data_IF_781879953847
#
_entry.id   IF_781879953847
#
_cell.length_a   1.000
_cell.length_b   1.000
_cell.length_c   1.000
_cell.angle_alpha   90.00
_cell.angle_beta   90.00
_cell.angle_gamma   90.00
#
_symmetry.space_group_name_H-M   'P 1'
#
loop_
_entity.id
_entity.type
_entity.pdbx_description
1 polymer ?
#
# COMPACT_ATOMS: atom_id res chain seq x y z
N UNK A 1 -7.12 -18.47 -1.23
CA UNK A 1 -6.31 -18.98 -1.46
C UNK A 1 -5.02 -18.62 -1.50
N UNK A 2 -4.31 -17.64 -1.80
CA UNK A 2 -3.07 -17.29 -1.62
C UNK A 2 -2.71 -17.40 0.45
N UNK A 3 -3.60 -17.84 0.99
CA UNK A 3 -3.04 -17.80 2.67
C UNK A 3 -3.02 -19.25 2.67
N UNK A 4 -3.05 -20.31 1.90
CA UNK A 4 -3.00 -21.76 1.77
C UNK A 4 -1.94 -21.91 1.10
N UNK A 5 -0.74 -22.43 1.44
CA UNK A 5 0.25 -23.23 0.97
C UNK A 5 0.57 -22.58 -0.56
N UNK A 6 1.22 -22.25 -1.06
CA UNK A 6 1.93 -21.43 -2.54
C UNK A 6 1.89 -23.03 -3.29
N UNK A 7 0.98 -23.67 -3.37
CA UNK A 7 0.79 -24.66 -4.28
C UNK A 7 0.49 -23.98 -5.91
N UNK A 8 0.90 -23.88 -6.93
CA UNK A 8 1.00 -23.19 -8.42
C UNK A 8 -0.33 -23.05 -8.79
N UNK A 9 -1.12 -24.57 -8.35
CA UNK A 9 -2.45 -24.31 -8.62
C UNK A 9 -3.45 -23.24 -8.20
N UNK A 10 -3.49 -22.99 -6.88
CA UNK A 10 -4.19 -21.68 -6.22
C UNK A 10 -3.67 -20.27 -6.59
N UNK A 11 -2.31 -20.80 -6.75
CA UNK A 11 -2.08 -19.07 -7.65
C UNK A 11 -2.69 -18.97 -8.83
N UNK A 12 -2.72 -19.62 -10.06
CA UNK A 12 -2.55 -19.76 -11.37
C UNK A 12 -4.63 -19.46 -11.35
N UNK A 13 -5.21 -20.22 -10.28
CA UNK A 13 -6.42 -19.82 -10.22
C UNK A 13 -6.89 -18.77 -9.53
N UNK A 14 -6.62 -17.74 -8.45
CA UNK A 14 -6.71 -16.59 -8.25
C UNK A 14 -6.01 -15.96 -9.15
N UNK A 15 -5.16 -16.23 -9.84
CA UNK A 15 -4.74 -14.78 -10.99
C UNK A 15 -5.68 -14.84 -12.24
N UNK A 16 -6.18 -16.08 -12.48
CA UNK A 16 -7.45 -16.35 -13.66
C UNK A 16 -8.75 -15.33 -12.82
N UNK A 17 -9.03 -15.29 -11.47
CA UNK A 17 -10.38 -14.57 -11.28
C UNK A 17 -9.88 -13.19 -10.92
N UNK A 18 -8.49 -13.14 -10.54
CA UNK A 18 -8.13 -11.32 -10.54
C UNK A 18 -7.97 -11.05 -11.69
N UNK A 19 -7.73 -11.43 -12.96
CA UNK A 19 -7.54 -11.15 -14.22
C UNK A 19 -9.34 -10.84 -14.76
N UNK A 20 -10.10 -12.20 -14.73
CA UNK A 20 -11.42 -11.64 -14.99
C UNK A 20 -11.82 -10.25 -14.63
N UNK A 21 -11.63 -10.37 -13.30
CA UNK A 21 -12.54 -8.78 -12.49
C UNK A 21 -11.95 -7.88 -13.71
N UNK A 22 -10.43 -7.37 -13.38
CA UNK A 22 -9.69 -6.64 -14.35
C UNK A 22 -10.45 -6.18 -15.61
N UNK A 23 -10.49 -7.30 -16.31
CA UNK A 23 -11.04 -7.34 -17.24
C UNK A 23 -12.26 -6.77 -17.72
N UNK A 24 -13.22 -7.19 -16.61
CA UNK A 24 -14.48 -6.40 -16.29
C UNK A 24 -14.36 -5.28 -16.10
N UNK A 25 -13.45 -4.40 -15.42
CA UNK A 25 -13.59 -3.19 -15.35
C UNK A 25 -13.25 -2.33 -16.27
N UNK A 26 -11.88 -2.89 -17.13
CA UNK A 26 -11.49 -2.21 -18.56
C UNK A 26 -12.50 -2.34 -19.64
N UNK A 27 -13.69 -3.21 -19.68
CA UNK A 27 -14.40 -2.81 -20.70
C UNK A 27 -15.75 -1.83 -19.84
N UNK A 28 -15.76 -2.04 -18.85
CA UNK A 28 -16.68 -0.86 -18.25
C UNK A 28 -16.00 0.68 -18.24
N UNK A 29 -14.78 1.02 -19.08
CA UNK A 29 -14.22 2.08 -18.88
C UNK A 29 -13.92 2.52 -17.60
N UNK A 30 -13.33 2.15 -16.70
CA UNK A 30 -12.84 2.54 -15.42
C UNK A 30 -11.58 2.31 -15.16
N UNK A 31 -10.68 2.61 -16.09
CA UNK A 31 -9.02 2.16 -16.01
C UNK A 31 -8.53 2.60 -14.65
N UNK A 32 -9.46 3.48 -14.13
CA UNK A 32 -8.35 3.68 -12.49
C UNK A 32 -8.79 2.71 -11.88
N UNK A 33 -9.98 1.94 -11.48
CA UNK A 33 -10.29 1.00 -10.54
C UNK A 33 -9.44 -0.50 -10.75
N UNK A 34 -9.41 -0.51 -12.64
CA UNK A 34 -9.09 -1.35 -13.09
C UNK A 34 -7.34 -1.50 -12.78
N UNK A 35 -6.35 -0.54 -12.36
CA UNK A 35 -5.30 -0.39 -12.30
C UNK A 35 -5.13 -0.50 -10.63
N UNK A 36 -6.46 0.11 -9.65
CA UNK A 36 -5.47 -0.31 -8.18
C UNK A 36 -6.03 -1.50 -7.94
N UNK A 37 -6.73 -2.18 -8.12
CA UNK A 37 -7.32 -3.68 -8.25
C UNK A 37 -6.33 -5.01 -8.62
N UNK A 38 -6.05 -4.28 -9.52
CA UNK A 38 -4.72 -4.64 -10.55
C UNK A 38 -3.37 -4.77 -9.06
N UNK A 39 -2.95 -3.34 -9.21
CA UNK A 39 -1.36 -3.51 -8.14
C UNK A 39 -2.02 -3.74 -6.79
N UNK A 40 -3.17 -4.13 -6.18
CA UNK A 40 -3.86 -4.47 -4.70
C UNK A 40 -3.23 -5.99 -5.02
N UNK A 41 -3.56 -6.87 -6.73
CA UNK A 41 -3.45 -8.25 -6.47
C UNK A 41 -2.09 -8.01 -6.61
N UNK A 42 -1.45 -8.28 -7.37
CA UNK A 42 0.02 -8.15 -7.58
C UNK A 42 1.11 -8.11 -6.09
N UNK A 43 0.61 -6.97 -5.35
CA UNK A 43 1.57 -6.89 -3.91
C UNK A 43 1.08 -8.28 -2.95
N UNK A 44 -0.52 -8.36 -3.09
CA UNK A 44 -0.86 -9.71 -2.25
C UNK A 44 -0.26 -10.68 -3.10
N UNK A 45 -0.08 -11.28 -4.05
CA UNK A 45 0.77 -12.31 -4.34
C UNK A 45 2.14 -12.17 -4.22
N UNK A 46 3.04 -10.81 -4.02
CA UNK A 46 4.64 -10.51 -3.87
C UNK A 46 4.47 -11.11 -2.01
N UNK A 47 3.45 -10.59 -1.01
CA UNK A 47 3.77 -10.80 0.00
C UNK A 47 3.17 -12.13 0.50
N UNK A 48 2.91 -13.29 -0.62
CA UNK A 48 2.03 -13.97 -0.32
C UNK A 48 3.02 -15.53 -0.63
N UNK A 49 3.94 -14.73 -1.98
CA UNK A 49 4.74 -15.76 -2.10
C UNK A 49 5.86 -15.31 -1.75
N UNK A 50 6.48 -14.54 -1.49
CA UNK A 50 8.10 -14.03 -1.17
C UNK A 50 9.12 -13.71 -2.19
N UNK A 51 8.59 -14.22 -3.33
CA UNK A 51 9.09 -14.26 -4.84
C UNK A 51 8.96 -12.61 -5.83
N UNK A 52 10.15 -11.74 -5.45
CA UNK A 52 9.81 -10.94 -6.42
C UNK A 52 9.63 -10.50 -7.70
N UNK A 53 10.09 -11.87 -8.14
CA UNK A 53 10.06 -12.08 -9.88
C UNK A 53 8.21 -11.95 -10.41
N UNK A 54 7.16 -12.21 -9.22
CA UNK A 54 5.85 -12.08 -9.65
C UNK A 54 5.67 -10.22 -10.06
N UNK A 55 6.27 -9.81 -9.56
CA UNK A 55 5.86 -8.37 -8.99
C UNK A 55 6.74 -7.35 -10.53
N UNK A 56 7.97 -8.19 -11.16
CA UNK A 56 8.61 -7.74 -12.01
C UNK A 56 7.60 -8.48 -13.44
N UNK A 57 7.00 -9.48 -13.32
CA UNK A 57 6.24 -9.91 -14.37
C UNK A 57 4.64 -9.07 -14.42
N UNK A 58 4.20 -9.24 -13.36
CA UNK A 58 2.94 -8.06 -13.42
C UNK A 58 3.37 -6.54 -13.85
N UNK A 59 4.29 -6.24 -13.56
CA UNK A 59 4.81 -4.99 -13.90
C UNK A 59 4.89 -4.67 -15.88
N UNK A 60 5.50 -5.88 -15.79
CA UNK A 60 5.60 -6.44 -17.43
C UNK A 60 4.21 -6.62 -18.12
N UNK A 61 3.23 -7.03 -17.19
CA UNK A 61 2.27 -7.05 -17.36
C UNK A 61 1.07 -5.42 -17.82
N UNK A 62 1.27 -4.97 -16.93
CA UNK A 62 0.57 -3.24 -16.98
C UNK A 62 1.44 -3.00 -17.89
N UNK A 63 2.58 -3.06 -18.33
CA UNK A 63 3.28 -1.90 -19.32
C UNK A 63 2.32 -2.58 -20.62
N UNK A 64 2.31 -3.70 -21.10
CA UNK A 64 2.02 -4.58 -22.47
C UNK A 64 0.36 -3.77 -22.22
N UNK A 65 -0.29 -4.12 -21.11
CA UNK A 65 -1.90 -4.13 -21.34
C UNK A 65 -1.84 -2.54 -21.41
N UNK A 66 -1.00 -1.66 -21.02
CA UNK A 66 -1.20 0.34 -21.24
C UNK A 66 -1.52 0.24 -22.92
N UNK A 67 0.26 -0.41 -23.14
CA UNK A 67 0.07 0.02 -24.92
C UNK A 67 -1.07 -0.73 -25.30
N UNK A 68 -1.78 -1.89 -25.46
CA UNK A 68 -2.88 -2.52 -25.56
C UNK A 68 -3.72 -1.57 -25.31
N UNK A 69 -4.51 -1.10 -24.27
CA UNK A 69 -5.38 -0.43 -24.21
C UNK A 69 -5.53 1.18 -24.95
N UNK A 70 -4.03 1.88 -25.21
CA UNK A 70 -3.46 2.76 -25.81
C UNK A 70 -4.33 2.68 -27.39
N UNK A 71 -4.16 1.42 -27.71
CA UNK A 71 -3.94 1.45 -29.15
C UNK A 71 -6.14 0.83 -29.79
N UNK A 72 -6.34 0.26 -28.55
CA UNK A 72 -7.89 -0.04 -28.74
C UNK A 72 -8.68 0.64 -28.62
N UNK A 73 -8.47 1.90 -26.78
CA UNK A 73 -9.78 2.67 -26.65
C UNK A 73 -9.12 4.24 -26.60
N UNK A 74 -10.18 4.87 -27.73
CA UNK A 74 -10.15 5.91 -28.34
C UNK A 74 -10.16 7.25 -26.93
N UNK A 75 -10.59 7.03 -25.74
CA UNK A 75 -10.38 7.86 -24.49
C UNK A 75 -9.31 7.77 -23.97
N UNK A 76 -8.46 6.32 -23.94
CA UNK A 76 -7.27 6.52 -23.78
C UNK A 76 -6.32 7.00 -24.19
N UNK A 77 -6.25 7.13 -25.83
CA UNK A 77 -6.12 8.21 -26.54
C UNK A 77 -5.67 9.39 -26.47
N UNK A 78 -6.98 9.66 -26.36
CA UNK A 78 -7.52 11.20 -25.45
C UNK A 78 -7.24 12.08 -24.55
N UNK A 79 -6.74 10.64 -22.83
CA UNK A 79 -6.18 11.24 -21.76
C UNK A 79 -4.58 10.99 -22.00
N UNK A 80 -3.96 10.43 -22.50
CA UNK A 80 -2.36 10.49 -23.00
C UNK A 80 -2.26 11.52 -23.99
N UNK A 81 -3.07 12.17 -25.22
CA UNK A 81 -2.57 13.41 -25.60
C UNK A 81 -3.21 14.28 -24.76
N UNK A 82 -4.27 14.62 -23.99
CA UNK A 82 -4.52 15.83 -23.08
C UNK A 82 -2.94 15.76 -22.34
N UNK A 83 -2.72 14.90 -20.79
CA UNK A 83 -1.26 14.75 -21.03
C UNK A 83 -0.08 15.01 -21.23
N UNK A 84 0.27 14.65 -22.47
CA UNK A 84 1.30 15.44 -23.36
C UNK A 84 1.24 16.34 -23.35
N UNK A 85 0.19 17.49 -23.86
CA UNK A 85 0.06 18.40 -24.33
C UNK A 85 -1.43 19.30 -23.90
N UNK A 86 -1.20 19.58 -22.78
CA UNK A 86 -2.52 20.25 -21.76
C UNK A 86 -3.16 21.14 -22.42
N UNK A 87 -1.64 21.97 -23.03
CA UNK A 87 -2.35 23.38 -23.53
C UNK A 87 -1.99 23.82 -25.05
N UNK A 88 -2.44 22.38 -25.49
CA UNK A 88 -2.30 22.95 -27.16
C UNK A 88 -3.73 23.72 -27.54
N UNK A 89 -3.75 24.45 -28.72
CA UNK A 89 -5.10 25.12 -28.68
C UNK A 89 -6.19 24.40 -28.78
N UNK A 90 -6.41 23.62 -29.47
CA UNK A 90 -7.45 22.43 -30.08
C UNK A 90 -7.80 21.50 -28.59
N UNK A 91 -6.70 21.60 -27.70
CA UNK A 91 -7.31 20.87 -26.41
C UNK A 91 -7.77 21.65 -25.23
N UNK A 92 -6.66 22.82 -25.32
CA UNK A 92 -7.35 23.33 -23.90
C UNK A 92 -9.09 23.91 -23.33
N UNK A 93 -9.67 24.54 -24.80
CA UNK A 93 -10.80 24.60 -24.39
C UNK A 93 -12.07 23.07 -24.78
N UNK A 94 -11.30 22.03 -24.61
CA UNK A 94 -12.28 20.87 -24.92
C UNK A 94 -11.74 19.62 -24.09
N UNK A 95 -11.18 18.61 -24.63
CA UNK A 95 -10.83 17.45 -24.04
C UNK A 95 -9.86 17.67 -22.78
N UNK A 96 -9.18 18.82 -22.53
CA UNK A 96 -8.07 19.40 -21.79
C UNK A 96 -8.51 20.32 -20.64
N UNK A 97 -9.32 20.32 -21.04
CA UNK A 97 -10.31 21.53 -20.53
C UNK A 97 -9.64 21.55 -18.87
N UNK A 98 -10.37 20.41 -18.23
CA UNK A 98 -10.29 20.09 -16.48
C UNK A 98 -8.79 19.95 -16.07
N UNK A 99 -8.16 19.23 -16.89
CA UNK A 99 -6.44 19.05 -16.69
C UNK A 99 -6.02 20.51 -16.77
N UNK A 100 -6.02 21.36 -17.46
CA UNK A 100 -5.71 22.78 -17.96
C UNK A 100 -5.95 23.85 -17.17
N UNK A 101 -7.18 23.74 -16.46
CA UNK A 101 -8.00 24.71 -15.28
C UNK A 101 -7.15 24.47 -14.35
N UNK A 102 -7.34 22.87 -13.65
CA UNK A 102 -6.23 22.12 -12.45
C UNK A 102 -4.94 22.49 -12.32
N UNK A 103 -3.92 23.09 -13.50
CA UNK A 103 -2.59 23.12 -13.48
C UNK A 103 -2.81 24.85 -13.79
N UNK A 104 -3.49 25.44 -13.61
CA UNK A 104 -3.99 26.90 -13.48
C UNK A 104 -4.11 27.19 -12.24
N UNK A 105 -4.89 26.25 -11.27
CA UNK A 105 -5.61 26.59 -10.21
C UNK A 105 -3.79 26.38 -9.26
N UNK A 106 -3.45 25.39 -9.70
CA UNK A 106 -2.25 24.66 -8.75
C UNK A 106 -0.88 26.04 -9.01
N UNK A 107 -0.87 26.52 -10.08
CA UNK A 107 0.03 27.73 -10.52
C UNK A 107 -0.13 28.72 -9.63
N UNK A 108 -1.40 28.85 -9.74
CA UNK A 108 -1.97 30.78 -9.25
C UNK A 108 -1.77 30.60 -7.54
N UNK A 109 -2.52 29.53 -6.85
CA UNK A 109 -1.98 29.41 -5.81
C UNK A 109 -0.37 29.33 -5.29
N UNK A 110 0.38 28.92 -5.70
CA UNK A 110 1.85 28.93 -5.46
C UNK A 110 2.66 28.29 -4.37
N UNK A 111 3.18 28.91 -3.81
CA UNK A 111 3.74 28.21 -2.10
C UNK A 111 2.46 28.29 -0.87
N UNK A 112 1.97 29.49 -0.70
CA UNK A 112 0.91 29.82 0.17
C UNK A 112 -0.61 30.15 -0.18
N UNK A 113 -0.82 29.49 -0.72
CA UNK A 113 -2.20 29.57 -1.52
C UNK A 113 -2.64 31.08 -2.10
N UNK A 114 -3.83 31.58 -2.34
CA UNK A 114 -4.29 32.55 -2.51
C UNK A 114 -5.13 32.80 -1.86
N UNK A 115 -5.49 32.26 -0.17
CA UNK A 115 -6.34 32.39 0.77
C UNK A 115 -7.74 31.92 0.26
N UNK A 116 -8.28 31.37 1.29
CA UNK A 116 -9.83 30.64 1.63
C UNK A 116 -10.63 31.62 0.91
N UNK A 117 -11.80 30.96 -0.27
CA UNK A 117 -12.75 32.07 -1.32
C UNK A 117 -11.96 32.92 -1.59
N UNK A 118 -10.48 32.80 -1.96
CA UNK A 118 -9.92 33.59 -3.08
C UNK A 118 -9.73 33.44 -4.08
N UNK A 119 -9.79 32.14 -4.55
CA UNK A 119 -9.42 31.12 -6.00
C UNK A 119 -10.91 31.20 -6.58
N UNK A 120 -10.53 30.41 -7.34
CA UNK A 120 -12.01 30.17 -8.06
C UNK A 120 -12.09 28.47 -8.95
N UNK A 121 -11.81 27.52 -7.75
CA UNK A 121 -11.83 26.12 -8.10
C UNK A 121 -12.78 25.79 -8.81
N UNK A 122 -14.14 26.38 -8.47
CA UNK A 122 -15.86 26.62 -9.79
C UNK A 122 -15.09 26.66 -11.26
N UNK A 123 -13.62 27.08 -11.53
CA UNK A 123 -13.17 26.68 -13.15
C UNK A 123 -13.51 25.65 -13.24
N UNK A 124 -12.70 24.43 -12.66
CA UNK A 124 -12.76 22.95 -12.61
C UNK A 124 -13.86 22.47 -12.88
N UNK A 125 -14.27 22.02 -14.03
CA UNK A 125 -15.31 20.81 -13.52
C UNK A 125 -14.96 19.80 -12.94
N UNK A 126 -16.52 19.71 -11.93
CA UNK A 126 -16.24 18.33 -11.15
C UNK A 126 -14.99 18.38 -10.14
N UNK A 127 -14.84 19.64 -9.75
CA UNK A 127 -13.26 19.80 -8.97
C UNK A 127 -13.18 19.04 -7.66
N UNK A 128 -14.73 19.03 -6.98
CA UNK A 128 -15.12 18.40 -5.58
C UNK A 128 -14.68 16.52 -5.76
N UNK A 129 -14.61 16.05 -7.43
CA UNK A 129 -14.34 14.45 -6.98
C UNK A 129 -12.75 14.32 -7.26
N UNK A 130 -12.35 14.64 -8.68
CA UNK A 130 -11.22 13.95 -9.41
C UNK A 130 -10.26 15.04 -8.67
N UNK A 131 -10.51 16.15 -8.68
CA UNK A 131 -9.27 17.48 -9.04
C UNK A 131 -9.11 18.28 -7.05
N UNK A 132 -9.73 18.14 -6.63
CA UNK A 132 -9.95 18.27 -5.09
C UNK A 132 -8.59 18.99 -4.59
N UNK A 133 -7.49 18.12 -4.77
CA UNK A 133 -6.60 18.78 -4.84
C UNK A 133 -5.86 19.78 -5.35
N UNK A 134 -6.21 19.92 -6.40
CA UNK A 134 -6.29 21.10 -7.29
C UNK A 134 -6.44 22.33 -6.60
N UNK A 135 -7.77 22.59 -6.21
CA UNK A 135 -8.71 23.01 -5.75
C UNK A 135 -7.87 23.99 -4.18
N UNK A 136 -7.38 22.48 -3.47
CA UNK A 136 -6.85 22.57 -2.30
C UNK A 136 -5.46 23.68 -2.46
N UNK A 137 -4.86 22.88 -3.12
CA UNK A 137 -3.49 23.83 -4.14
C UNK A 137 -3.63 25.27 -4.54
N UNK A 138 -5.23 25.37 -4.90
CA UNK A 138 -4.76 26.78 -5.48
C UNK A 138 -5.22 28.02 -4.13
N UNK A 139 -6.04 27.15 -2.66
CA UNK A 139 -6.51 28.23 -1.78
C UNK A 139 -5.40 28.34 -0.97
N UNK A 140 -4.82 26.91 -0.59
CA UNK A 140 -4.08 26.90 0.50
C UNK A 140 -2.31 26.54 -0.18
N UNK A 141 -2.44 26.62 -1.24
CA UNK A 141 -0.91 26.34 -1.58
C UNK A 141 0.00 25.41 -1.38
N UNK A 142 0.99 25.03 -1.66
CA UNK A 142 1.99 24.21 -2.55
C UNK A 142 2.52 23.14 -0.84
N UNK A 143 2.91 24.13 0.23
CA UNK A 143 2.66 23.45 1.49
C UNK A 143 1.67 22.67 2.25
N UNK A 144 0.30 23.17 2.04
CA UNK A 144 -0.46 22.73 2.55
C UNK A 144 -0.86 20.87 2.10
N UNK A 145 -0.49 21.40 0.55
CA UNK A 145 -0.49 20.10 -0.47
C UNK A 145 0.10 19.17 0.44
N UNK A 146 1.21 19.35 0.36
CA UNK A 146 2.67 18.62 0.42
C UNK A 146 1.94 17.83 2.07
N UNK A 147 1.54 18.86 3.40
CA UNK A 147 1.32 18.32 4.18
C UNK A 147 0.46 17.62 4.10
N UNK A 148 -0.68 17.71 3.10
CA UNK A 148 -1.57 16.76 2.80
C UNK A 148 -0.97 15.30 2.51
N UNK A 149 -0.38 15.35 1.78
CA UNK A 149 0.61 14.22 0.95
C UNK A 149 1.03 13.13 1.98
N UNK A 150 1.67 13.46 2.98
CA UNK A 150 2.31 13.36 4.08
C UNK A 150 1.82 12.68 5.63
N UNK A 151 0.53 13.66 5.39
CA UNK A 151 -0.49 12.55 6.22
C UNK A 151 -1.18 11.49 5.75
N UNK A 152 -1.47 11.47 4.26
CA UNK A 152 -1.89 10.45 3.68
C UNK A 152 -0.84 9.33 3.88
N UNK A 153 0.75 9.61 3.51
CA UNK A 153 1.72 8.86 3.04
C UNK A 153 1.64 8.15 4.64
N UNK A 154 1.92 8.75 6.35
CA UNK A 154 1.45 8.64 7.43
C UNK A 154 0.14 7.44 7.56
N UNK A 155 -0.57 7.32 7.12
CA UNK A 155 -1.61 6.66 7.31
C UNK A 155 -1.59 5.43 6.38
N UNK A 156 -0.99 5.61 5.14
CA UNK A 156 -0.06 4.38 4.69
C UNK A 156 0.61 3.59 5.52
N UNK A 157 1.69 4.58 5.75
CA UNK A 157 2.48 3.84 6.44
C UNK A 157 2.05 2.69 7.83
N UNK A 158 1.21 3.36 8.40
CA UNK A 158 0.01 2.78 9.38
C UNK A 158 -0.43 1.34 9.08
N UNK A 159 -0.74 1.34 7.74
CA UNK A 159 -1.38 0.28 7.63
C UNK A 159 -0.17 -1.21 7.29
N UNK A 160 1.10 -0.69 6.90
CA UNK A 160 1.80 -1.77 6.50
C UNK A 160 2.25 -2.17 7.74
N UNK A 161 2.57 -1.18 9.16
CA UNK A 161 2.99 -1.47 10.19
C UNK A 161 1.54 -2.71 10.65
N UNK A 162 0.57 -2.36 10.65
CA UNK A 162 -0.29 -3.31 11.40
C UNK A 162 -0.53 -4.89 10.38
N UNK A 163 0.22 -4.64 9.05
CA UNK A 163 0.59 -5.78 8.25
C UNK A 163 1.06 -6.71 8.86
N UNK A 164 2.08 -5.63 8.98
CA UNK A 164 3.69 -6.67 9.58
C UNK A 164 3.02 -7.08 11.17
N UNK A 165 2.40 -6.40 11.84
CA UNK A 165 1.98 -7.25 13.15
C UNK A 165 0.76 -8.62 12.94
N UNK A 166 0.74 -8.86 11.78
CA UNK A 166 -0.51 -10.03 12.08
C UNK A 166 0.08 -11.62 11.82
N UNK A 167 -0.36 -12.23 12.72
CA UNK A 167 0.47 -13.64 13.01
C UNK A 167 -0.39 -14.36 11.78
N UNK A 168 -1.36 -14.11 10.94
CA UNK A 168 -2.44 -14.59 9.98
C UNK A 168 -2.26 -14.55 8.79
N UNK A 169 -1.28 -15.00 7.61
CA UNK A 169 -1.39 -15.34 6.57
C UNK A 169 -2.47 -14.40 5.81
N UNK A 170 -3.63 -14.41 6.10
CA UNK A 170 -4.98 -13.81 5.24
C UNK A 170 -5.01 -12.63 5.80
N UNK A 171 -5.17 -12.24 7.49
CA UNK A 171 -4.76 -10.63 8.08
C UNK A 171 -4.25 -10.14 7.23
N UNK A 172 -2.77 -10.52 6.92
CA UNK A 172 -1.40 -9.62 6.66
C UNK A 172 -1.73 -9.19 5.00
N UNK A 173 -2.69 -10.29 4.29
CA UNK A 173 -2.71 -9.60 2.93
C UNK A 173 -3.83 -8.64 2.75
N UNK A 174 -4.68 -9.33 3.68
CA UNK A 174 -5.93 -8.39 3.40
C UNK A 174 -5.56 -6.86 3.85
N UNK A 175 -4.70 -6.55 5.33
CA UNK A 175 -4.07 -5.64 5.22
C UNK A 175 -3.04 -4.51 4.53
N UNK A 176 -2.04 -5.64 3.74
CA UNK A 176 -1.83 -4.90 2.63
C UNK A 176 -2.51 -4.81 1.32
N UNK A 177 -3.27 -5.43 0.91
CA UNK A 177 -3.93 -5.22 -0.14
C UNK A 177 -5.36 -3.73 0.09
N UNK A 178 -5.50 -3.87 0.77
CA UNK A 178 -6.17 -2.03 1.47
C UNK A 178 -5.26 -1.34 2.04
N UNK A 179 -3.92 -1.34 1.91
CA UNK A 179 -3.07 -0.68 2.02
C UNK A 179 -2.67 0.26 1.13
N UNK A 180 -2.20 -1.29 -0.12
CA UNK A 180 -1.74 -0.93 -1.39
C UNK A 180 -2.73 -0.29 -2.27
N UNK A 181 -4.25 0.02 -2.49
CA UNK A 181 -5.70 0.45 -2.86
C UNK A 181 -5.23 1.36 -2.04
N UNK A 182 -5.32 1.88 -1.25
CA UNK A 182 -5.35 3.34 -0.16
C UNK A 182 -4.24 4.38 -0.89
N UNK A 183 -2.97 4.13 -0.93
CA UNK A 183 -1.77 4.34 -1.41
C UNK A 183 -1.82 4.54 -3.16
N UNK A 184 -2.48 3.31 -3.94
CA UNK A 184 -2.16 3.48 -5.13
C UNK A 184 -3.31 5.00 -5.92
N UNK A 185 -4.54 4.88 -5.06
CA UNK A 185 -5.09 5.78 -5.32
C UNK A 185 -5.29 7.08 -5.02
N UNK A 186 -4.78 7.42 -3.91
CA UNK A 186 -4.09 8.80 -3.37
C UNK A 186 -2.85 9.32 -4.77
N UNK A 187 -1.76 8.48 -5.35
CA UNK A 187 -1.04 8.69 -6.03
C UNK A 187 -2.09 8.67 -7.47
N UNK A 188 -2.83 8.18 -7.71
CA UNK A 188 -3.66 8.60 -9.03
C UNK A 188 -4.15 9.68 -8.90
N UNK A 189 -4.64 10.22 -7.90
CA UNK A 189 -5.72 11.09 -7.95
C UNK A 189 -4.67 12.73 -7.94
N UNK A 190 -3.11 12.47 -7.03
CA UNK A 190 -2.20 12.82 -6.69
C UNK A 190 -1.95 13.46 -7.83
N UNK A 191 -1.00 12.90 -8.76
CA UNK A 191 -0.51 12.67 -9.87
C UNK A 191 -1.18 13.27 -11.29
N UNK A 192 -2.47 12.69 -11.06
CA UNK A 192 -3.18 12.97 -12.40
C UNK A 192 -3.58 14.51 -12.20
N UNK A 193 -3.90 15.41 -11.10
CA UNK A 193 -4.20 16.62 -10.43
C UNK A 193 -3.01 17.48 -11.24
N UNK A 194 -1.48 17.29 -10.61
CA UNK A 194 -0.23 17.97 -11.23
C UNK A 194 0.42 17.33 -12.23
N UNK A 195 -0.87 17.13 -13.68
CA UNK A 195 0.01 16.23 -14.41
C UNK A 195 1.06 15.49 -14.77
N UNK A 196 0.90 14.74 -13.88
CA UNK A 196 2.36 13.32 -13.75
C UNK A 196 1.94 12.32 -14.47
N UNK A 197 1.31 11.74 -14.09
CA UNK A 197 0.21 10.54 -14.79
C UNK A 197 -1.14 11.16 -16.00
N UNK A 198 -1.35 10.66 -17.05
CA UNK A 198 -2.84 10.76 -17.14
C UNK A 198 -4.27 11.08 -16.16
N UNK A 199 -4.70 11.46 -16.38
CA UNK A 199 -6.15 11.53 -15.41
C UNK A 199 -6.87 10.33 -15.74
N UNK A 200 -7.37 9.75 -14.34
CA UNK A 200 -7.98 8.69 -14.59
C UNK A 200 -9.20 8.61 -13.93
N UNK A 201 -9.96 9.64 -13.05
CA UNK A 201 -10.81 9.79 -12.81
C UNK A 201 -11.08 9.43 -11.67
N UNK A 202 -10.21 9.10 -10.37
CA UNK A 202 -10.34 8.36 -9.02
C UNK A 202 -10.42 9.43 -8.53
N UNK A 203 -11.07 9.61 -6.77
CA UNK A 203 -11.32 10.22 -6.26
C UNK A 203 -10.01 10.21 -4.99
N UNK A 204 -9.88 11.76 -4.20
CA UNK A 204 -8.82 11.24 -3.13
C UNK A 204 -9.90 10.89 -2.16
N UNK A 205 -9.25 9.62 -1.02
CA UNK A 205 -9.96 9.29 -0.09
C UNK A 205 -9.66 10.49 1.35
N UNK A 206 -11.45 10.10 1.75
CA UNK A 206 -11.62 10.93 2.42
C UNK A 206 -12.09 12.13 2.52
N UNK A 207 -11.15 13.23 1.41
CA UNK A 207 -11.21 14.42 1.07
C UNK A 207 -12.24 14.63 -0.29
N UNK A 208 -12.40 13.76 -1.22
CA UNK A 208 -12.98 14.45 -2.53
C UNK A 208 -14.46 13.91 -2.08
N UNK A 209 -15.40 15.21 -2.42
CA UNK A 209 -16.67 14.34 -2.55
C UNK A 209 -17.28 13.11 -3.18
N UNK A 210 -17.77 12.28 -2.37
CA UNK A 210 -18.54 11.28 -2.74
C UNK A 210 -18.75 10.17 -1.73
N UNK A 211 -20.47 10.14 -1.46
CA UNK A 211 -20.51 9.10 -1.05
C UNK A 211 -20.47 7.74 -1.10
N UNK A 212 -19.86 7.20 -1.81
CA UNK A 212 -19.49 5.94 -1.88
C UNK A 212 -18.09 5.73 -1.60
N UNK A 213 -17.43 6.98 -1.88
CA UNK A 213 -15.57 6.51 -1.99
C UNK A 213 -15.50 7.30 -0.64
N UNK A 214 -16.24 7.55 0.31
CA UNK A 214 -16.08 8.20 1.70
C UNK A 214 -16.75 6.98 2.40
N UNK A 215 -17.57 6.43 2.42
CA UNK A 215 -18.04 4.73 3.21
C UNK A 215 -17.01 3.43 2.91
N UNK A 216 -16.67 3.59 1.44
CA UNK A 216 -15.72 2.55 1.41
C UNK A 216 -14.48 2.64 1.57
N UNK A 217 -13.86 3.68 1.72
CA UNK A 217 -12.81 4.07 2.74
C UNK A 217 -12.48 4.36 4.15
N UNK A 218 -14.12 4.70 4.97
CA UNK A 218 -14.27 4.44 6.24
C UNK A 218 -14.50 3.21 6.34
N UNK A 219 -14.69 1.99 5.64
CA UNK A 219 -14.95 0.38 5.94
C UNK A 219 -13.61 0.11 5.76
N UNK A 220 -12.52 0.44 4.53
CA UNK A 220 -11.14 0.28 4.75
C UNK A 220 -10.58 0.27 6.13
N UNK A 221 -10.46 1.82 6.38
CA UNK A 221 -10.04 1.96 7.39
C UNK A 221 -10.36 1.10 9.27
N UNK A 222 -11.59 1.24 9.63
CA UNK A 222 -12.27 0.14 10.16
C UNK A 222 -12.17 -1.41 10.08
N UNK A 223 -11.65 -1.49 9.02
CA UNK A 223 -10.81 -2.96 8.65
C UNK A 223 -9.61 -3.21 9.50
N UNK A 224 -8.67 -2.12 9.22
CA UNK A 224 -7.46 -2.03 9.13
C UNK A 224 -7.51 -1.92 10.39
N UNK A 225 -8.27 -1.19 11.37
CA UNK A 225 -7.60 -0.72 12.90
C UNK A 225 -8.66 -1.83 13.50
N UNK A 226 -9.59 -2.64 13.46
CA UNK A 226 -10.09 -3.94 13.85
C UNK A 226 -8.87 -4.98 13.90
N UNK A 227 -8.33 -5.80 12.65
CA UNK A 227 -7.06 -6.42 12.49
C UNK A 227 -6.09 -5.18 13.65
N UNK A 228 -5.76 -4.09 13.33
CA UNK A 228 -4.95 -4.04 14.65
C UNK A 228 -4.64 -4.30 15.72
N UNK A 229 -5.90 -4.13 16.63
CA UNK A 229 -6.60 -4.66 17.67
C UNK A 229 -6.48 -5.86 17.58
N UNK A 230 -6.51 -6.91 17.62
CA UNK A 230 -6.54 -8.40 17.39
C UNK A 230 -4.98 -8.61 16.97
N UNK A 231 -4.31 -7.93 16.12
CA UNK A 231 -2.61 -8.26 16.32
C UNK A 231 -2.13 -8.07 17.94
N UNK A 232 -2.08 -6.59 17.67
CA UNK A 232 -2.06 -6.46 19.50
C UNK A 232 -2.22 -7.32 20.34
N UNK A 233 -3.96 -7.75 20.69
CA UNK A 233 -4.26 -8.38 21.89
C UNK A 233 -3.39 -9.75 21.47
N UNK A 234 -3.27 -10.63 20.44
CA UNK A 234 -2.09 -11.89 20.37
C UNK A 234 -0.80 -11.19 20.79
N UNK A 235 -0.34 -10.44 20.17
CA UNK A 235 1.30 -10.41 20.96
C UNK A 235 1.14 -10.02 22.62
N UNK A 236 0.40 -9.42 22.85
CA UNK A 236 0.13 -9.74 24.78
C UNK A 236 0.03 -11.04 25.09
N UNK A 237 -1.17 -11.87 24.56
CA UNK A 237 -1.36 -13.18 24.82
C UNK A 237 0.20 -13.91 24.88
N UNK A 238 1.18 -13.85 23.94
CA UNK A 238 2.40 -14.46 23.69
C UNK A 238 3.11 -13.99 24.68
N UNK A 239 3.14 -12.94 25.03
CA UNK A 239 3.99 -12.35 26.10
C UNK A 239 3.67 -12.95 27.35
N UNK A 240 2.80 -12.93 27.68
CA UNK A 240 2.08 -13.44 29.07
C UNK A 240 2.53 -14.78 29.28
N UNK A 241 2.46 -15.46 28.42
CA UNK A 241 2.81 -17.07 27.98
C UNK A 241 4.44 -17.48 28.46
N UNK A 242 5.63 -16.16 27.62
CA UNK A 242 6.58 -16.51 28.02
C UNK A 242 7.00 -16.12 29.34
N UNK A 243 7.42 -17.28 30.29
CA UNK A 243 7.63 -16.89 31.60
C UNK A 243 8.90 -15.75 31.49
N UNK A 244 8.99 -14.63 32.20
CA UNK A 244 10.19 -14.53 32.66
C UNK A 244 11.01 -15.54 33.58
N UNK A 245 11.68 -15.87 32.78
CA UNK A 245 12.59 -16.70 33.39
C UNK A 245 14.01 -15.42 33.75
N UNK A 246 14.17 -15.20 34.78
CA UNK A 246 15.26 -13.94 35.28
C UNK A 246 15.31 -13.29 36.04
N UNK A 247 15.33 -12.93 37.02
CA UNK A 247 16.06 -12.18 37.91
C UNK A 247 15.96 -12.90 39.39
N UNK A 248 15.83 -14.43 39.34
CA UNK A 248 16.06 -15.33 40.64
C UNK A 248 16.91 -16.59 40.39
N UNK A 249 18.04 -16.56 40.47
CA UNK A 249 19.00 -17.76 40.34
C UNK A 249 19.92 -18.00 39.33
N UNK A 250 20.78 -16.85 38.88
CA UNK A 250 21.98 -17.23 38.73
C UNK A 250 23.38 -17.52 39.61
N UNK A 251 23.14 -17.48 40.76
CA UNK A 251 23.67 -17.56 42.21
C UNK A 251 24.03 -19.10 42.34
N UNK A 252 22.93 -19.66 42.29
CA UNK A 252 22.81 -20.86 42.54
C UNK A 252 22.85 -22.40 41.63
N UNK A 253 23.07 -22.21 40.63
CA UNK A 253 23.42 -22.97 39.02
C UNK A 253 24.53 -22.54 38.78
N UNK A 254 25.42 -21.83 39.07
CA UNK A 254 26.99 -22.33 38.87
C UNK A 254 28.02 -22.74 39.25
N UNK A 255 27.06 -22.83 41.03
CA UNK A 255 28.22 -23.41 41.91
C UNK A 255 27.58 -25.03 42.23
N UNK A 256 26.61 -25.75 41.35
CA UNK A 256 25.84 -27.16 40.99
C UNK A 256 26.80 -27.46 40.30
N UNK A 257 26.54 -27.16 38.88
CA UNK A 257 27.51 -27.62 37.51
C UNK A 257 29.15 -27.46 38.14
N UNK A 258 29.63 -26.38 38.99
CA UNK A 258 31.35 -26.92 39.31
C UNK A 258 31.55 -27.86 40.03
N UNK A 259 30.79 -28.30 41.15
CA UNK A 259 30.74 -29.99 41.51
C UNK A 259 30.38 -31.03 40.79
N UNK A 260 29.58 -30.68 40.29
CA UNK A 260 29.15 -31.82 39.13
C UNK A 260 30.87 -32.20 37.98
N UNK A 261 31.25 -31.19 37.33
CA UNK A 261 32.30 -31.43 36.45
C UNK A 261 34.08 -31.68 37.49
N UNK A 262 33.80 -31.67 38.28
CA UNK A 262 34.75 -31.60 39.45
C UNK A 262 35.04 -33.61 39.81
N UNK A 263 33.76 -33.72 39.91
CA UNK A 263 33.88 -35.10 40.91
C UNK A 263 34.13 -36.31 39.04
N UNK A 264 33.18 -35.75 37.84
CA UNK A 264 33.90 -36.20 36.86
C UNK A 264 34.99 -36.42 36.34
N UNK A 265 36.01 -35.34 36.14
CA UNK A 265 37.81 -35.44 36.52
C UNK A 265 38.18 -36.38 37.34
N UNK A 266 37.45 -36.17 38.39
CA UNK A 266 37.89 -37.28 39.84
C UNK A 266 38.06 -38.61 39.01
N UNK A 267 36.88 -39.21 38.66
CA UNK A 267 36.71 -40.49 38.16
C UNK A 267 37.31 -40.78 36.79
N UNK A 268 37.64 -39.93 36.10
CA UNK A 268 38.54 -40.02 34.78
C UNK A 268 40.26 -40.26 35.38
N UNK A 269 40.21 -39.52 35.71
CA UNK A 269 41.85 -39.63 36.34
C UNK A 269 41.91 -40.98 37.45
N UNK A 270 41.02 -41.30 38.28
CA UNK A 270 41.16 -42.36 38.60
C UNK A 270 41.17 -43.69 37.67
N UNK A 271 40.26 -43.87 36.77
CA UNK A 271 40.04 -45.11 35.68
C UNK A 271 41.55 -45.16 35.11
N UNK A 272 42.06 -44.05 34.38
CA UNK A 272 43.45 -43.48 33.44
C UNK A 272 44.73 -44.47 34.69
N UNK A 273 44.68 -44.06 35.90
CA UNK A 273 46.30 -44.73 36.88
C UNK A 273 45.84 -46.41 37.11
N UNK A 274 44.49 -47.35 36.61
CA UNK A 274 44.51 -48.09 37.14
C UNK A 274 44.98 -49.16 36.13
N UNK A 275 44.51 -48.53 34.80
CA UNK A 275 44.94 -49.49 33.56
C UNK A 275 46.87 -49.14 32.96
N UNK A 276 47.91 -48.61 34.15
CA UNK A 276 49.28 -48.85 33.73
C UNK A 276 50.03 -49.87 34.59
N UNK A 277 49.23 -50.93 35.56
CA UNK A 277 50.32 -51.55 36.26
C UNK A 277 49.07 -53.20 35.73
N UNK A 278 49.84 -53.32 34.66
CA UNK A 278 49.67 -54.52 34.43
C UNK A 278 50.67 -55.13 33.11
#
# INVERSE_FOLDING_TARGET
>A
MLSKSAEFGHLVLSAVLAGLYVIVLVISTDLGSALIFFMMYLFMVYVGTKKVRYLFIGMAGISTASVIAYKLFSHVQVRVLVWKNPFAADIINNSGYQVSQSLFALGSGGLMGTGLYHGYPNKIPIVDNDFVFSAIGEEFGAIFGILLILVCLSCFISFLNTAMEQNSMFNRLVCVGLGVGYAIQIILTVGGAINMIPSTGVTLPLISSGGSSILSTLIVFAIIQGLAIVGTANMNSVRRKVPTEGTGNVTTRTTSNVKGLRKTQEIQVGTKRKTKIK
#
